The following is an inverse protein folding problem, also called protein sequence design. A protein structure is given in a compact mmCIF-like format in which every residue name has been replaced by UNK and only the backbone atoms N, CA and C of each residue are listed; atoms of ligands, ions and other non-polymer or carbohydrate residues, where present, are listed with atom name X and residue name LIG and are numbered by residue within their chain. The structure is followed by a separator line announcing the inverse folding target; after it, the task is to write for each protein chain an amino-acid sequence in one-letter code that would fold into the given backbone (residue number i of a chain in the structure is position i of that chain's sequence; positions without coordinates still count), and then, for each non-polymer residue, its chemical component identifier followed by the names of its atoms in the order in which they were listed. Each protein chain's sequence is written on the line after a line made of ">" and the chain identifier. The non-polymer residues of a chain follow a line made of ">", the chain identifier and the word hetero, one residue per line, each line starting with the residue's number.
data_IF_644886501943
#
_entry.id   IF_644886501943
#
_cell.length_a   1.000
_cell.length_b   1.000
_cell.length_c   1.000
_cell.angle_alpha   90.00
_cell.angle_beta   90.00
_cell.angle_gamma   90.00
#
_symmetry.space_group_name_H-M   'P 1'
#
loop_
_entity.id
_entity.type
_entity.pdbx_description
1 polymer ?
#
# COMPACT_ATOMS: atom_id res chain seq x y z
N UNK A 1 13.16 1.33 6.41
CA UNK A 1 12.13 1.42 7.74
C UNK A 1 12.77 0.31 8.67
N UNK A 2 13.07 0.73 10.09
CA UNK A 2 13.52 -0.41 11.05
C UNK A 2 12.26 -1.54 10.89
N UNK A 3 12.87 -2.37 11.88
CA UNK A 3 11.91 -3.38 12.22
C UNK A 3 10.38 -3.04 13.14
N UNK A 4 9.27 -2.80 11.74
CA UNK A 4 8.32 -2.62 11.81
C UNK A 4 7.29 -3.66 12.92
N UNK A 5 6.51 -3.28 13.76
CA UNK A 5 5.69 -4.58 14.50
C UNK A 5 4.57 -4.60 13.35
N UNK A 6 4.34 -5.74 13.08
CA UNK A 6 3.17 -6.24 12.24
C UNK A 6 2.37 -7.10 12.83
N UNK A 7 0.86 -7.18 12.63
CA UNK A 7 0.54 -8.33 12.84
C UNK A 7 -0.62 -8.59 11.32
N UNK A 8 -0.66 -10.13 11.30
CA UNK A 8 -1.88 -10.48 10.53
C UNK A 8 -3.10 -11.45 10.95
N UNK A 9 -3.98 -10.79 11.19
CA UNK A 9 -5.27 -11.41 12.06
C UNK A 9 -6.64 -11.81 11.05
N UNK A 10 -7.00 -12.96 11.36
CA UNK A 10 -8.66 -13.32 10.89
C UNK A 10 -9.13 -12.33 11.96
N UNK A 11 -9.95 -11.63 11.33
CA UNK A 11 -11.27 -10.83 12.21
C UNK A 11 -12.22 -10.93 12.25
N UNK A 12 -12.87 -11.61 11.14
CA UNK A 12 -13.88 -12.66 10.66
C UNK A 12 -13.92 -13.52 10.15
N UNK A 13 -14.67 -14.90 9.61
CA UNK A 13 -14.46 -15.77 8.58
C UNK A 13 -13.84 -15.22 7.48
N UNK A 14 -13.12 -15.60 6.84
CA UNK A 14 -12.22 -14.87 5.67
C UNK A 14 -12.15 -13.90 5.06
N UNK A 15 -12.22 -12.61 6.57
CA UNK A 15 -12.03 -11.75 6.88
C UNK A 15 -10.41 -11.09 7.15
N UNK A 16 -9.40 -10.78 7.11
CA UNK A 16 -8.22 -10.28 7.70
C UNK A 16 -7.73 -8.75 7.59
N UNK A 17 -7.32 -8.56 8.77
CA UNK A 17 -6.54 -7.27 8.99
C UNK A 17 -4.71 -7.62 8.91
N UNK A 18 -4.12 -6.71 8.49
CA UNK A 18 -2.88 -6.24 8.33
C UNK A 18 -2.90 -4.94 8.89
N UNK A 19 -2.22 -5.27 9.81
CA UNK A 19 -1.74 -3.67 10.74
C UNK A 19 -0.14 -3.52 10.72
N UNK A 20 -0.21 -2.30 10.26
CA UNK A 20 1.52 -1.92 10.68
C UNK A 20 1.58 -1.24 12.21
N UNK A 21 2.58 -1.59 12.68
CA UNK A 21 3.45 -0.35 13.75
C UNK A 21 2.09 0.19 14.97
N UNK A 22 2.85 1.03 15.11
CA UNK A 22 2.28 2.23 16.51
C UNK A 22 1.16 2.85 15.70
N UNK A 23 1.06 3.18 14.45
CA UNK A 23 0.42 4.74 13.65
C UNK A 23 1.16 5.65 13.41
N UNK A 24 3.02 5.59 13.27
CA UNK A 24 3.77 6.37 12.80
C UNK A 24 3.58 6.93 11.28
N UNK A 25 4.07 8.03 11.13
CA UNK A 25 3.87 8.51 9.62
C UNK A 25 4.36 7.62 8.29
N UNK A 26 3.08 7.89 7.51
CA UNK A 26 3.48 6.75 6.03
C UNK A 26 3.22 4.81 6.90
N UNK A 27 3.17 4.82 7.85
CA UNK A 27 2.49 3.32 8.14
C UNK A 27 0.86 3.54 7.91
N UNK A 28 0.58 2.36 7.18
CA UNK A 28 -0.98 2.21 6.57
C UNK A 28 -1.51 0.85 7.31
N UNK A 29 -3.05 0.44 7.56
CA UNK A 29 -3.05 -0.71 7.30
C UNK A 29 -4.38 -0.91 6.34
N UNK A 30 -4.06 -2.59 6.23
CA UNK A 30 -4.98 -3.12 4.94
C UNK A 30 -5.68 -4.57 5.24
N UNK A 31 -6.55 -4.82 4.35
CA UNK A 31 -7.74 -5.82 4.30
C UNK A 31 -7.67 -6.79 3.72
N UNK A 32 -7.68 -7.74 3.84
CA UNK A 32 -8.01 -9.05 2.95
C UNK A 32 -9.61 -10.07 3.52
N UNK A 33 -10.28 -10.30 2.09
CA UNK A 33 -11.51 -10.67 1.99
C UNK A 33 -11.21 -12.05 1.14
N UNK A 34 -10.97 -13.01 1.45
CA UNK A 34 -10.64 -14.59 1.04
C UNK A 34 -12.32 -15.05 0.83
N UNK A 35 -12.57 -15.39 -0.53
CA UNK A 35 -13.68 -15.78 -0.92
C UNK A 35 -13.30 -16.87 -1.70
N UNK A 36 -14.72 -17.75 -2.42
CA UNK A 36 -14.65 -19.06 -3.06
C UNK A 36 -14.23 -18.77 -4.53
N UNK A 37 -12.59 -19.24 -4.03
CA UNK A 37 -11.69 -18.83 -5.28
C UNK A 37 -10.78 -17.59 -5.86
N UNK A 38 -11.61 -16.73 -5.49
CA UNK A 38 -10.63 -15.51 -5.38
C UNK A 38 -10.69 -14.19 -3.98
N UNK A 39 -9.63 -13.51 -3.80
CA UNK A 39 -9.31 -12.35 -2.82
C UNK A 39 -9.71 -11.18 -3.02
N UNK A 40 -10.63 -9.99 -2.50
CA UNK A 40 -10.30 -8.55 -2.46
C UNK A 40 -9.28 -8.23 -1.40
N UNK A 41 -8.54 -7.50 -2.00
CA UNK A 41 -7.77 -6.37 -1.28
C UNK A 41 -8.17 -5.25 -1.09
N UNK A 42 -8.18 -4.76 0.20
CA UNK A 42 -8.37 -3.31 0.93
C UNK A 42 -7.83 -2.50 0.72
N UNK A 43 -6.85 -1.67 0.17
CA UNK A 43 -5.68 -0.90 0.41
C UNK A 43 -4.28 -1.46 0.35
N UNK A 44 -3.46 -1.27 -0.63
CA UNK A 44 -1.87 -1.56 -0.50
C UNK A 44 -0.86 -0.58 0.55
N UNK A 45 0.25 -0.31 0.41
CA UNK A 45 1.08 0.28 1.34
C UNK A 45 1.93 1.19 0.97
N UNK A 46 2.55 1.73 1.82
CA UNK A 46 3.31 3.36 1.07
C UNK A 46 4.50 3.09 0.21
N UNK A 47 5.26 1.86 0.24
CA UNK A 47 6.03 1.76 -0.38
C UNK A 47 6.03 -0.17 -0.92
N UNK A 48 6.67 -0.52 -1.84
CA UNK A 48 6.86 -1.30 -2.87
C UNK A 48 7.43 -2.78 -2.14
N UNK A 49 8.54 -2.44 -0.87
CA UNK A 49 9.11 -3.22 0.16
C UNK A 49 8.03 -3.67 1.19
N UNK A 50 7.36 -2.33 1.88
CA UNK A 50 6.25 -2.99 2.51
C UNK A 50 5.14 -3.83 1.78
N UNK A 51 4.88 -3.40 0.77
CA UNK A 51 3.96 -4.23 0.28
C UNK A 51 4.07 -5.71 -0.45
N UNK A 52 5.47 -6.03 -0.71
CA UNK A 52 5.77 -7.02 -0.68
C UNK A 52 5.56 -8.44 0.36
N UNK A 53 6.62 -7.18 1.54
CA UNK A 53 6.32 -7.90 2.81
C UNK A 53 5.09 -8.34 3.45
N UNK A 54 3.58 -7.59 3.14
CA UNK A 54 2.08 -7.49 3.22
C UNK A 54 1.49 -9.02 2.22
N UNK A 55 2.07 -8.93 1.41
CA UNK A 55 1.92 -9.85 0.40
C UNK A 55 2.13 -10.98 0.54
N UNK A 56 3.42 -11.41 0.79
CA UNK A 56 4.15 -12.35 1.80
C UNK A 56 3.42 -13.30 3.05
N UNK A 57 2.90 -12.09 3.71
CA UNK A 57 1.98 -12.86 4.70
C UNK A 57 0.93 -12.91 4.73
N UNK A 58 0.15 -12.74 3.34
CA UNK A 58 -0.94 -13.14 2.79
C UNK A 58 -1.30 -14.71 2.33
N UNK A 59 0.22 -14.66 1.72
CA UNK A 59 0.40 -15.71 0.48
C UNK A 59 -0.59 -17.48 0.95
N UNK A 60 -0.49 -18.00 2.24
CA UNK A 60 -1.52 -18.63 2.51
C UNK A 60 -2.70 -18.79 2.50
N UNK A 61 -3.10 -17.85 2.46
CA UNK A 61 -4.49 -17.17 2.73
C UNK A 61 -5.12 -16.80 0.92
N UNK A 62 -4.11 -16.31 0.61
CA UNK A 62 -4.31 -16.54 -1.04
C UNK A 62 -4.21 -17.50 -1.98
N UNK A 63 -3.21 -18.67 -1.69
CA UNK A 63 -3.14 -19.47 -2.52
C UNK A 63 -3.77 -20.95 -2.95
N UNK A 64 -5.04 -20.62 -2.90
CA UNK A 64 -6.42 -21.04 -3.71
C UNK A 64 -6.72 -19.97 -3.91
N UNK A 65 -7.23 -18.90 -3.30
CA UNK A 65 -7.95 -18.04 -3.25
C UNK A 65 -7.04 -16.28 -3.85
N UNK A 66 -6.50 -16.51 -4.98
CA UNK A 66 -5.88 -15.27 -5.39
C UNK A 66 -6.33 -13.76 -5.62
N UNK A 67 -5.50 -13.01 -4.95
CA UNK A 67 -5.81 -11.82 -5.17
C UNK A 67 -6.66 -11.10 -6.98
N UNK A 68 -7.50 -11.13 -6.36
CA UNK A 68 -8.33 -10.87 -8.11
C UNK A 68 -9.06 -8.98 -8.37
N UNK A 69 -8.97 -8.53 -7.14
CA UNK A 69 -9.30 -7.00 -6.91
C UNK A 69 -8.81 -6.09 -5.70
N UNK A 70 -8.04 -4.99 -6.20
CA UNK A 70 -7.81 -4.26 -5.26
C UNK A 70 -8.52 -3.09 -5.03
N UNK A 71 -9.40 -2.89 -3.75
CA UNK A 71 -9.95 -1.23 -3.68
C UNK A 71 -8.89 -0.53 -2.52
N UNK A 72 -9.22 0.64 -3.17
CA UNK A 72 -8.44 1.36 -2.70
C UNK A 72 -9.38 2.71 -1.90
N UNK A 73 -8.97 2.49 -0.72
CA UNK A 73 -10.35 3.42 0.22
C UNK A 73 -9.98 5.08 -0.35
N UNK A 74 -8.78 5.56 -0.74
CA UNK A 74 -8.89 6.61 -0.93
C UNK A 74 -7.53 7.02 -1.44
N UNK A 75 -6.64 8.27 -1.83
CA UNK A 75 -5.78 8.38 -2.79
C UNK A 75 -4.18 8.64 -2.33
N UNK A 76 -4.34 8.87 -0.83
CA UNK A 76 -2.80 8.84 0.00
C UNK A 76 -2.02 8.13 -0.18
N UNK A 77 -1.06 7.84 -0.92
CA UNK A 77 0.50 7.01 -1.32
C UNK A 77 0.10 5.90 -0.21
N UNK A 78 0.23 5.36 1.07
CA UNK A 78 0.29 4.90 2.18
C UNK A 78 -0.75 4.04 1.47
N UNK A 79 -1.57 4.03 0.57
CA UNK A 79 -3.10 3.06 0.61
C UNK A 79 -3.32 2.30 -0.67
N UNK A 80 -2.21 3.56 -2.05
CA UNK A 80 -2.22 3.05 -3.40
C UNK A 80 -1.10 2.71 -4.13
N UNK A 81 0.12 3.26 -3.70
CA UNK A 81 1.42 3.02 -4.21
C UNK A 81 2.01 1.66 -4.74
N UNK A 82 1.62 0.92 -4.05
CA UNK A 82 1.69 -0.91 -3.61
C UNK A 82 1.08 -1.69 -4.62
N UNK A 83 0.24 -0.68 -5.38
CA UNK A 83 -0.75 -1.55 -6.60
C UNK A 83 0.01 -1.85 -7.82
N UNK A 84 1.22 -1.41 -7.99
CA UNK A 84 1.80 -2.29 -9.03
C UNK A 84 2.54 -3.68 -8.57
N UNK A 85 2.26 -4.00 -7.78
CA UNK A 85 2.67 -5.28 -7.56
C UNK A 85 1.50 -6.33 -7.86
N UNK A 86 0.50 -6.01 -7.96
CA UNK A 86 -0.95 -6.65 -8.09
C UNK A 86 -1.27 -6.57 -9.64
N UNK A 87 -0.47 -6.42 -10.60
CA UNK A 87 -0.66 -6.31 -12.35
C UNK A 87 -1.98 -7.60 -12.66
N UNK A 88 -2.03 -8.51 -11.81
CA UNK A 88 -3.44 -9.43 -12.53
C UNK A 88 -4.67 -8.89 -12.00
N UNK A 89 -4.74 -8.07 -10.48
CA UNK A 89 -5.79 -7.65 -10.47
C UNK A 89 -6.07 -6.27 -10.97
N UNK A 90 -7.24 -6.68 -10.73
CA UNK A 90 -8.24 -5.22 -10.96
C UNK A 90 -8.54 -4.52 -10.02
N UNK A 91 -7.82 -2.98 -10.46
CA UNK A 91 -8.11 -1.65 -9.75
C UNK A 91 -9.46 -0.93 -9.10
N UNK A 92 -9.62 -1.09 -8.12
CA UNK A 92 -11.46 -0.49 -8.04
C UNK A 92 -11.42 0.61 -7.05
N UNK A 93 -11.64 1.62 -6.95
CA UNK A 93 -11.69 3.06 -6.55
C UNK A 93 -12.59 3.89 -6.91
N UNK A 94 -13.26 4.85 -6.06
CA UNK A 94 -14.30 6.07 -6.80
C UNK A 94 -13.50 6.85 -7.89
N UNK A 95 -14.06 7.32 -8.67
CA UNK A 95 -13.87 8.24 -9.55
C UNK A 95 -12.95 9.51 -9.14
N UNK A 96 -13.32 10.06 -7.73
CA UNK A 96 -12.74 10.95 -7.37
C UNK A 96 -11.25 10.72 -6.75
N UNK A 97 -11.28 9.25 -5.71
CA UNK A 97 -10.01 8.72 -5.79
C UNK A 97 -9.16 8.64 -6.68
N UNK A 98 -9.42 7.92 -7.99
CA UNK A 98 -8.75 7.82 -9.05
C UNK A 98 -7.78 9.56 -9.70
N UNK A 99 -9.05 10.35 -9.86
CA UNK A 99 -8.50 11.72 -10.12
C UNK A 99 -7.32 12.31 -9.05
N UNK A 100 -7.91 12.13 -7.80
CA UNK A 100 -6.61 12.39 -6.75
C UNK A 100 -5.29 11.97 -6.67
N UNK A 101 -5.15 10.64 -6.96
CA UNK A 101 -4.10 10.19 -7.23
C UNK A 101 -3.34 10.08 -8.08
N UNK A 102 -3.48 11.48 -8.70
CA UNK A 102 -2.13 12.01 -10.08
C UNK A 102 -2.13 13.24 -9.76
N UNK A 103 -2.32 13.89 -8.36
CA UNK A 103 -2.41 15.06 -7.51
C UNK A 103 -0.73 15.05 -7.43
N UNK A 104 -0.39 13.54 -6.33
CA UNK A 104 0.89 13.41 -5.62
C UNK A 104 1.26 12.08 -5.89
N UNK A 105 1.97 12.74 -7.31
CA UNK A 105 2.20 11.11 -7.93
C UNK A 105 3.65 10.70 -7.07
N UNK A 106 4.20 9.14 -6.88
CA UNK A 106 5.60 8.52 -6.36
C UNK A 106 6.74 9.52 -6.80
N UNK A 107 6.85 9.87 -8.00
CA UNK A 107 7.61 10.74 -8.62
C UNK A 107 7.88 12.31 -7.78
N UNK A 108 6.98 12.91 -7.58
CA UNK A 108 6.99 13.80 -6.59
C UNK A 108 7.42 13.63 -5.32
N UNK A 109 7.16 12.36 -4.59
CA UNK A 109 7.89 12.35 -3.35
C UNK A 109 9.65 11.73 -3.07
N UNK A 110 9.53 10.98 -4.61
CA UNK A 110 11.15 10.39 -4.58
C UNK A 110 12.17 11.88 -5.38
N UNK A 111 10.99 12.61 -5.64
CA UNK A 111 11.53 14.09 -5.60
C UNK A 111 12.06 14.68 -4.82
N UNK A 112 11.26 14.77 -3.78
CA UNK A 112 11.56 15.41 -2.47
C UNK A 112 12.19 14.55 -1.34
N UNK A 113 12.56 13.35 -2.01
CA UNK A 113 13.72 12.87 -1.03
C UNK A 113 15.11 13.35 -1.37
N UNK A 114 15.35 13.31 -2.64
CA UNK A 114 16.45 13.87 -2.72
C UNK A 114 16.71 15.91 -3.06
N UNK A 115 15.56 15.73 -2.87
CA UNK A 115 15.80 17.58 -2.29
C UNK A 115 16.72 18.11 -1.10
N UNK A 116 17.83 18.73 -1.65
CA UNK A 116 19.08 19.24 -0.66
C UNK A 116 18.69 20.67 0.05
N UNK A 117 17.33 21.15 0.49
CA UNK A 117 16.93 21.97 0.88
C UNK A 117 16.15 21.93 1.67
N UNK A 118 15.50 22.69 2.62
CA UNK A 118 14.58 22.51 4.47
C UNK A 118 13.39 21.69 3.95
N UNK A 119 13.05 22.04 2.89
CA UNK A 119 11.62 21.06 2.69
C UNK A 119 11.95 19.62 2.33
N UNK A 120 12.84 19.20 1.70
CA UNK A 120 13.63 17.70 1.73
C UNK A 120 14.37 17.02 2.79
N UNK A 121 14.63 17.91 3.92
CA UNK A 121 15.31 17.74 5.14
C UNK A 121 13.82 17.25 6.07
N UNK A 122 12.82 18.13 5.82
CA UNK A 122 11.53 18.09 6.13
C UNK A 122 10.89 16.88 5.87
N UNK A 123 10.90 16.75 4.45
CA UNK A 123 10.58 15.42 4.42
C UNK A 123 11.07 13.61 4.72
N UNK A 124 12.46 14.07 4.75
CA UNK A 124 12.95 12.71 4.83
C UNK A 124 13.01 12.68 6.67
N UNK A 125 12.90 13.50 7.41
CA UNK A 125 12.23 13.39 8.67
C UNK A 125 11.22 12.81 9.00
N UNK A 126 10.53 13.10 7.81
CA UNK A 126 8.82 11.97 8.80
C UNK A 126 8.99 10.54 8.13
N UNK A 127 9.69 10.59 6.54
CA UNK A 127 9.35 10.30 5.39
C UNK A 127 10.45 9.16 5.04
N UNK A 128 11.97 9.38 5.60
CA UNK A 128 13.12 9.01 5.44
C UNK A 128 13.15 7.52 5.65
N UNK A 129 12.60 7.20 5.87
CA UNK A 129 12.32 5.66 6.33
C UNK A 129 11.32 4.44 4.82
N UNK A 130 11.41 5.26 4.15
CA UNK A 130 10.45 4.80 2.55
C UNK A 130 11.21 4.56 1.57
N UNK A 131 11.39 4.16 0.49
CA UNK A 131 11.51 4.13 -0.57
C UNK A 131 10.37 4.21 -2.13
N UNK A 132 10.85 5.03 -2.23
CA UNK A 132 9.71 6.41 -3.69
C UNK A 132 10.13 5.82 -5.16
N UNK A 133 11.38 5.26 -5.04
CA UNK A 133 12.05 5.34 -6.32
C UNK A 133 11.18 4.02 -6.78
N UNK A 134 11.49 4.50 -8.24
CA UNK A 134 10.55 3.30 -9.22
C UNK A 134 9.15 2.85 -9.13
N UNK A 135 8.28 3.27 -8.66
CA UNK A 135 7.11 3.36 -8.19
C UNK A 135 6.31 3.75 -9.28
N UNK A 136 5.52 2.84 -10.01
CA UNK A 136 4.82 3.56 -10.97
C UNK A 136 2.79 3.40 -10.93
N UNK A 137 2.56 4.72 -10.70
CA UNK A 137 1.26 4.85 -10.18
C UNK A 137 0.18 4.12 -11.20
N UNK A 138 -0.16 2.99 -10.51
CA UNK A 138 -1.32 2.25 -11.31
C UNK A 138 -2.64 2.96 -10.30
N UNK A 139 -3.43 2.91 -12.01
CA UNK A 139 -4.43 3.36 -11.65
C UNK A 139 -6.07 2.59 -11.78
N UNK A 140 -6.90 2.98 -10.97
CA UNK A 140 -7.97 2.40 -11.14
C UNK A 140 -9.04 2.17 -12.75
#
# INVERSE_FOLDING_TARGET
>A
VGEIDVSFTEVANGCFAYVQGDGGWGLSNAGLIVGDGTSLLVDTLFDLDLTARMLDAMAGSTETAPIATVVNTHANGDHCFGNQLLDDAQIVASAATAEEMQVVPPALLAGLMNDEGEVGDLFRYFFGGFDFEGIELRLP
#
